data_IF_895312445185
#
_entry.id   IF_895312445185
#
_cell.length_a   1.000
_cell.length_b   1.000
_cell.length_c   1.000
_cell.angle_alpha   90.00
_cell.angle_beta   90.00
_cell.angle_gamma   90.00
#
_symmetry.space_group_name_H-M   'P 1'
#
loop_
_entity.id
_entity.type
_entity.pdbx_description
1 polymer ?
#
# COMPACT_ATOMS: atom_id res chain seq x y z
N UNK A 1 27.29 6.84 -3.05
CA UNK A 1 27.04 6.58 -1.71
C UNK A 1 27.54 6.97 -0.36
N UNK A 2 28.99 7.60 -0.67
CA UNK A 2 29.65 8.14 0.41
C UNK A 2 28.77 9.34 1.61
N UNK A 3 29.19 8.63 2.96
CA UNK A 3 28.07 9.01 3.88
C UNK A 3 27.01 8.41 3.86
N UNK A 4 26.66 7.56 2.96
CA UNK A 4 25.42 6.57 4.42
C UNK A 4 25.63 6.00 4.92
N UNK A 5 24.96 5.59 6.30
CA UNK A 5 25.59 5.02 7.36
C UNK A 5 25.08 3.05 6.97
N UNK A 6 24.10 2.80 5.93
CA UNK A 6 23.70 1.41 5.39
C UNK A 6 23.05 1.28 4.20
N UNK A 7 24.20 1.44 3.51
CA UNK A 7 24.44 1.10 1.54
C UNK A 7 23.23 0.10 1.29
N UNK A 8 23.40 -1.15 2.42
CA UNK A 8 23.06 -2.24 2.25
C UNK A 8 21.62 -2.57 1.92
N UNK A 9 20.73 -1.35 2.68
CA UNK A 9 19.15 -1.25 2.47
C UNK A 9 18.86 -0.75 0.74
N UNK A 10 19.51 -0.15 0.07
CA UNK A 10 19.57 0.58 -0.97
C UNK A 10 20.02 -0.72 -2.27
N UNK A 11 20.82 -1.64 -2.35
CA UNK A 11 21.74 -1.79 -3.30
C UNK A 11 21.31 -3.03 -4.07
N UNK A 12 19.79 -3.32 -3.71
CA UNK A 12 18.65 -5.02 -3.79
C UNK A 12 20.05 -6.28 -4.51
N UNK A 13 19.80 -7.00 -5.27
CA UNK A 13 20.29 -8.13 -5.99
C UNK A 13 20.23 -9.41 -5.00
N UNK A 14 19.36 -9.26 -3.75
CA UNK A 14 19.38 -10.40 -2.61
C UNK A 14 18.37 -11.61 -3.18
N UNK A 15 18.96 -12.73 -2.46
CA UNK A 15 18.43 -13.93 -3.05
C UNK A 15 16.91 -14.28 -3.01
N UNK A 16 16.67 -14.47 -4.16
CA UNK A 16 14.97 -14.87 -4.40
C UNK A 16 14.32 -13.64 -4.75
N UNK A 17 15.40 -12.87 -5.00
CA UNK A 17 14.50 -11.43 -5.21
C UNK A 17 14.17 -11.17 -6.60
N UNK A 18 12.61 -11.20 -7.25
CA UNK A 18 12.10 -11.15 -8.10
C UNK A 18 13.43 -9.98 -9.56
N UNK A 19 13.42 -10.67 -10.91
CA UNK A 19 14.50 -10.01 -11.70
C UNK A 19 13.27 -10.43 -13.08
N UNK A 20 12.39 -8.71 -13.18
CA UNK A 20 11.59 -8.39 -14.54
C UNK A 20 12.07 -7.40 -15.24
N UNK A 21 12.32 -7.26 -16.16
CA UNK A 21 12.81 -6.51 -17.18
C UNK A 21 11.87 -5.20 -16.81
N UNK A 22 11.23 -4.04 -16.71
CA UNK A 22 10.95 -2.99 -16.57
C UNK A 22 9.39 -2.80 -18.30
N UNK A 23 9.98 -3.00 -19.19
CA UNK A 23 9.55 -2.51 -20.05
C UNK A 23 8.23 -3.69 -21.04
N UNK A 24 8.76 -4.95 -20.21
CA UNK A 24 7.84 -5.74 -21.00
C UNK A 24 6.45 -6.07 -19.74
N UNK A 25 6.81 -5.45 -19.05
CA UNK A 25 5.71 -5.80 -17.78
C UNK A 25 4.43 -4.66 -18.28
N UNK A 26 3.01 -5.38 -18.20
CA UNK A 26 1.54 -4.36 -18.53
C UNK A 26 1.07 -3.96 -17.20
N UNK A 27 2.04 -4.24 -16.03
CA UNK A 27 1.27 -3.19 -14.69
C UNK A 27 2.67 -3.51 -14.08
N UNK A 28 3.01 -1.90 -13.36
CA UNK A 28 3.76 -1.95 -12.37
C UNK A 28 3.72 -1.59 -10.86
N UNK A 29 3.72 -2.17 -10.31
CA UNK A 29 3.09 -2.01 -8.89
C UNK A 29 4.62 -1.52 -7.80
N UNK A 30 4.22 -0.43 -7.27
CA UNK A 30 5.27 -0.36 -6.18
C UNK A 30 5.37 -0.50 -4.96
N UNK A 31 5.39 -1.70 -4.25
CA UNK A 31 4.87 -2.13 -3.09
C UNK A 31 5.81 -1.79 -2.11
N UNK A 32 4.99 -0.70 -1.50
CA UNK A 32 5.54 0.42 -0.65
C UNK A 32 5.51 0.05 1.12
N UNK A 33 6.92 0.11 1.86
CA UNK A 33 6.46 0.33 3.32
C UNK A 33 6.66 1.17 4.11
N UNK A 34 6.28 1.85 4.62
CA UNK A 34 6.60 3.19 4.85
C UNK A 34 7.31 3.03 6.17
N UNK A 35 8.38 2.61 5.86
CA UNK A 35 9.43 2.53 7.34
C UNK A 35 10.47 1.94 7.03
N UNK A 36 11.70 1.97 7.41
CA UNK A 36 13.37 1.13 6.52
C UNK A 36 13.17 -0.07 6.54
N UNK A 37 13.77 -0.27 5.43
CA UNK A 37 14.49 -1.87 4.79
C UNK A 37 14.38 -2.57 6.06
N UNK A 38 14.75 -2.79 7.01
CA UNK A 38 14.86 -3.70 7.94
C UNK A 38 13.74 -3.56 8.73
N UNK A 39 12.60 -2.87 8.72
CA UNK A 39 11.51 -3.72 9.41
C UNK A 39 10.43 -3.78 8.51
N UNK A 40 10.19 -3.01 7.31
CA UNK A 40 9.48 -4.07 6.06
C UNK A 40 9.88 -5.14 5.23
N UNK A 41 11.26 -5.58 5.47
CA UNK A 41 11.44 -7.10 4.81
C UNK A 41 11.51 -7.99 6.87
N UNK A 42 11.27 -7.67 7.02
CA UNK A 42 10.57 -8.57 8.49
C UNK A 42 9.08 -8.64 8.08
N UNK A 43 8.47 -8.05 7.66
CA UNK A 43 6.64 -8.12 7.24
C UNK A 43 6.63 -9.41 6.20
N UNK A 44 5.99 -10.51 6.76
CA UNK A 44 5.06 -11.64 6.26
C UNK A 44 4.49 -11.01 5.07
N UNK A 45 3.11 -9.92 5.39
CA UNK A 45 2.08 -10.13 4.27
C UNK A 45 2.92 -9.05 3.48
N UNK A 46 3.66 -8.32 3.15
CA UNK A 46 4.76 -7.65 2.23
C UNK A 46 5.20 -9.04 1.67
N UNK A 47 6.07 -10.02 1.50
CA UNK A 47 6.36 -11.20 1.11
C UNK A 47 5.25 -11.94 0.38
N UNK A 48 4.07 -12.31 0.91
CA UNK A 48 3.18 -12.52 0.50
C UNK A 48 2.68 -11.78 -0.76
N UNK A 49 2.44 -10.65 -0.67
CA UNK A 49 1.94 -9.66 -2.01
C UNK A 49 2.84 -9.42 -2.58
N UNK A 50 4.09 -9.52 -2.61
CA UNK A 50 5.20 -9.34 -3.47
C UNK A 50 5.42 -10.34 -4.31
N UNK A 51 5.23 -11.69 -3.76
CA UNK A 51 5.31 -13.19 -4.66
C UNK A 51 4.44 -13.30 -5.16
N UNK A 52 2.79 -13.01 -4.84
CA UNK A 52 1.26 -13.35 -5.34
C UNK A 52 1.30 -12.40 -6.90
N UNK A 53 2.43 -10.94 -6.78
CA UNK A 53 2.16 -9.94 -8.33
C UNK A 53 3.53 -10.37 -9.04
N UNK A 54 4.51 -10.81 -8.17
CA UNK A 54 5.91 -11.52 -9.42
C UNK A 54 5.12 -13.26 -9.50
N UNK A 55 4.25 -13.31 -9.53
CA UNK A 55 4.23 -15.05 -9.37
C UNK A 55 3.60 -14.91 -11.53
N UNK A 56 2.59 -13.48 -11.64
CA UNK A 56 1.56 -12.87 -12.83
C UNK A 56 2.97 -12.49 -13.37
N UNK A 57 3.31 -13.32 -14.77
CA UNK A 57 4.49 -13.07 -15.78
C UNK A 57 3.88 -11.62 -16.42
N UNK A 58 3.06 -11.43 -16.43
CA UNK A 58 2.75 -9.45 -16.82
C UNK A 58 2.86 -8.88 -16.17
N UNK A 59 2.73 -8.88 -14.64
CA UNK A 59 3.22 -7.71 -13.84
C UNK A 59 4.15 -8.14 -13.11
N UNK A 60 4.88 -6.53 -12.95
CA UNK A 60 6.09 -6.44 -12.05
C UNK A 60 5.59 -5.72 -10.73
N UNK A 61 6.19 -6.13 -9.67
CA UNK A 61 6.46 -5.63 -8.34
C UNK A 61 7.65 -5.42 -8.07
N UNK A 62 7.80 -4.36 -7.55
CA UNK A 62 9.29 -3.84 -7.21
C UNK A 62 8.80 -3.08 -5.44
N UNK A 63 10.08 -3.53 -4.26
CA UNK A 63 10.11 -3.02 -2.99
C UNK A 63 10.24 -1.66 -2.93
N UNK A 64 9.70 -0.59 -2.19
CA UNK A 64 9.89 0.70 -2.23
C UNK A 64 10.08 0.93 -0.73
N UNK A 65 10.66 1.75 0.03
CA UNK A 65 11.04 1.49 1.38
C UNK A 65 11.14 3.32 2.13
N UNK A 66 10.99 3.51 2.99
CA UNK A 66 11.49 4.91 3.43
C UNK A 66 12.57 4.94 3.73
N UNK A 67 13.31 5.95 2.87
CA UNK A 67 15.01 6.29 2.96
C UNK A 67 15.72 7.03 4.60
N UNK A 68 16.38 6.35 5.20
CA UNK A 68 17.14 6.80 6.23
C UNK A 68 17.02 8.50 6.41
N UNK A 69 17.55 9.18 7.03
CA UNK A 69 17.34 10.51 7.18
C UNK A 69 18.80 10.79 6.40
N UNK A 70 19.81 9.67 6.32
CA UNK A 70 20.73 10.25 5.63
C UNK A 70 21.11 10.24 4.80
N UNK A 71 20.02 9.06 3.54
CA UNK A 71 19.56 9.46 2.59
C UNK A 71 18.58 9.69 1.63
N UNK A 72 17.81 10.41 2.59
CA UNK A 72 16.54 11.40 2.30
C UNK A 72 17.28 12.22 2.05
N UNK A 73 17.92 12.98 2.68
CA UNK A 73 18.88 14.15 2.75
C UNK A 73 19.60 14.41 1.82
N UNK A 74 20.11 13.07 1.31
CA UNK A 74 20.65 13.82 -0.05
C UNK A 74 20.02 13.45 -1.46
N UNK A 75 18.84 12.34 -1.29
CA UNK A 75 18.03 12.62 -2.59
C UNK A 75 17.37 14.37 -2.44
N UNK A 76 16.72 14.87 -1.27
CA UNK A 76 16.46 15.96 -1.77
C UNK A 76 17.05 16.86 -2.08
N UNK A 77 19.05 16.70 -1.56
CA UNK A 77 19.94 17.63 -1.61
C UNK A 77 20.41 17.74 -3.25
N UNK A 78 20.00 16.32 -4.18
CA UNK A 78 20.26 16.09 -5.37
C UNK A 78 19.40 16.53 -6.51
N UNK A 79 18.14 16.79 -5.97
CA UNK A 79 16.48 16.63 -6.45
C UNK A 79 16.49 15.21 -7.14
N UNK A 80 16.84 14.37 -6.34
CA UNK A 80 16.70 12.65 -7.36
C UNK A 80 15.36 12.33 -6.50
N UNK A 81 14.38 11.61 -7.11
CA UNK A 81 13.19 11.00 -6.44
C UNK A 81 13.85 9.36 -5.80
N UNK A 82 12.52 9.10 -4.82
CA UNK A 82 12.84 7.72 -4.10
C UNK A 82 12.37 7.00 -5.32
N UNK A 83 13.21 6.12 -5.01
CA UNK A 83 13.40 5.05 -6.34
C UNK A 83 12.61 3.41 -5.56
N UNK A 84 12.63 2.53 -6.66
CA UNK A 84 12.43 1.27 -6.19
C UNK A 84 13.44 0.62 -5.83
N UNK A 85 13.86 -0.52 -5.52
CA UNK A 85 15.27 -1.41 -5.18
C UNK A 85 15.48 -2.29 -6.72
N UNK A 86 14.73 -2.86 -6.93
CA UNK A 86 15.09 -3.29 -8.23
C UNK A 86 15.66 -3.01 -9.31
N UNK A 87 14.44 -1.82 -10.04
CA UNK A 87 14.65 -1.91 -11.56
C UNK A 87 15.24 0.14 -10.99
N UNK A 88 15.12 0.71 -9.76
CA UNK A 88 15.89 1.97 -9.68
C UNK A 88 15.15 2.80 -10.15
N UNK A 89 13.47 2.74 -10.40
CA UNK A 89 12.43 3.67 -10.70
C UNK A 89 11.69 4.43 -9.92
N UNK A 90 11.50 5.43 -10.43
CA UNK A 90 11.04 6.81 -9.25
C UNK A 90 9.21 5.94 -9.14
N UNK A 91 8.72 6.23 -7.85
CA UNK A 91 7.45 5.82 -7.81
C UNK A 91 6.38 6.72 -9.01
N UNK A 92 6.50 7.82 -9.20
CA UNK A 92 5.55 8.22 -9.75
C UNK A 92 5.66 7.66 -11.48
N UNK A 93 6.52 6.79 -11.68
CA UNK A 93 6.46 5.90 -12.94
C UNK A 93 5.62 4.72 -13.10
N UNK A 94 5.15 4.57 -11.80
CA UNK A 94 4.00 3.10 -11.46
C UNK A 94 2.92 3.23 -11.66
N UNK A 95 2.15 2.17 -12.07
CA UNK A 95 1.01 2.49 -12.20
C UNK A 95 0.06 2.11 -11.00
N UNK A 96 0.20 1.34 -9.96
CA UNK A 96 0.01 1.64 -8.74
C UNK A 96 1.18 1.48 -7.96
N UNK A 97 0.74 2.30 -6.63
CA UNK A 97 1.41 2.28 -5.35
C UNK A 97 1.25 2.04 -4.62
N UNK A 98 1.08 1.02 -3.79
CA UNK A 98 0.57 -0.21 -2.46
C UNK A 98 1.39 0.26 -1.47
N UNK A 99 0.59 0.73 -0.23
CA UNK A 99 1.17 1.09 1.13
C UNK A 99 0.68 0.21 1.96
N UNK A 100 1.50 -0.51 2.83
CA UNK A 100 1.32 -1.03 4.15
C UNK A 100 0.97 -0.60 5.39
N UNK A 101 0.17 -0.10 5.86
CA UNK A 101 -0.15 0.24 7.15
C UNK A 101 -0.72 0.07 8.09
N UNK A 102 1.33 -0.43 9.08
CA UNK A 102 1.08 -1.64 10.25
C UNK A 102 0.54 -0.47 11.23
N UNK A 103 0.71 0.80 11.83
CA UNK A 103 0.46 1.51 12.40
C UNK A 103 0.61 2.61 12.09
N UNK A 104 0.14 4.18 13.08
CA UNK A 104 -0.38 5.62 12.79
C UNK A 104 0.59 6.19 12.55
N UNK A 105 2.20 5.91 13.34
CA UNK A 105 3.15 6.48 12.91
C UNK A 105 3.59 6.43 11.64
N UNK A 106 3.16 5.13 10.96
CA UNK A 106 4.17 5.33 9.63
C UNK A 106 3.76 6.41 8.38
N UNK A 107 2.16 7.14 9.19
CA UNK A 107 1.17 7.76 7.88
C UNK A 107 1.88 9.27 7.74
N UNK A 108 2.99 9.85 8.52
CA UNK A 108 3.88 10.70 7.96
C UNK A 108 4.83 9.93 7.05
N UNK A 109 5.39 8.64 6.95
CA UNK A 109 6.65 8.03 6.03
C UNK A 109 5.70 7.72 4.94
N UNK A 110 4.41 7.68 4.67
CA UNK A 110 3.58 7.50 3.57
C UNK A 110 3.84 8.66 2.60
N UNK A 111 3.78 9.90 3.47
CA UNK A 111 3.31 11.27 2.72
C UNK A 111 5.19 11.68 2.46
N UNK A 112 5.90 11.58 3.26
CA UNK A 112 7.21 11.65 2.91
C UNK A 112 7.78 10.44 1.48
N UNK A 113 7.17 9.77 1.49
CA UNK A 113 7.28 8.64 0.08
C UNK A 113 6.50 9.46 -1.07
N UNK A 114 5.62 9.71 -0.97
CA UNK A 114 4.97 10.26 -2.09
C UNK A 114 5.40 12.09 -2.71
N UNK A 115 6.07 12.68 -1.34
CA UNK A 115 6.73 13.69 -1.56
C UNK A 115 7.68 13.04 -2.72
N UNK A 116 8.91 12.78 -1.88
CA UNK A 116 10.43 12.27 -2.03
C UNK A 116 10.12 11.43 -3.96
N UNK A 117 8.64 10.68 -3.82
CA UNK A 117 8.53 9.85 -5.81
C UNK A 117 8.18 10.73 -6.52
N UNK A 118 7.50 12.09 -6.13
CA UNK A 118 6.85 13.05 -6.70
C UNK A 118 5.71 12.55 -7.38
N UNK A 119 4.85 12.25 -6.45
CA UNK A 119 3.42 11.81 -6.43
C UNK A 119 2.75 13.46 -5.80
N UNK A 120 2.04 13.31 -6.33
CA UNK A 120 0.70 14.26 -6.14
C UNK A 120 0.20 13.71 -4.06
N UNK A 121 0.42 14.77 -3.15
CA UNK A 121 0.37 14.24 -1.85
C UNK A 121 -1.03 13.49 -1.66
N UNK A 122 -2.58 14.70 -1.88
CA UNK A 122 -3.58 14.63 -2.02
C UNK A 122 -4.09 13.84 -3.43
N UNK A 123 -4.60 12.92 -3.01
CA UNK A 123 -5.72 11.96 -3.67
C UNK A 123 -6.30 12.89 -4.89
N UNK A 124 -6.99 14.01 -4.67
CA UNK A 124 -7.68 15.18 -5.64
C UNK A 124 -6.80 16.05 -6.81
N UNK A 125 -5.60 16.32 -6.40
CA UNK A 125 -4.68 16.59 -7.36
C UNK A 125 -4.11 15.27 -8.07
N UNK A 126 -4.14 14.31 -8.31
CA UNK A 126 -3.70 13.37 -9.23
C UNK A 126 -4.99 13.02 -10.19
N UNK A 127 -4.03 13.10 -11.48
CA UNK A 127 -4.19 13.06 -12.42
C UNK A 127 -4.69 11.50 -13.33
N UNK A 128 -4.54 11.72 -14.57
CA UNK A 128 -4.61 10.18 -15.10
C UNK A 128 -3.29 9.59 -15.62
N UNK A 129 -2.38 10.61 -15.50
CA UNK A 129 -1.12 10.02 -15.73
C UNK A 129 -0.36 10.16 -14.24
N UNK A 130 -0.76 10.23 -13.36
CA UNK A 130 -0.53 9.55 -12.04
C UNK A 130 -0.80 8.58 -11.36
N UNK A 131 0.10 7.47 -10.22
CA UNK A 131 -0.37 6.17 -10.23
C UNK A 131 -1.77 6.39 -9.07
N UNK A 132 -2.72 4.93 -9.18
CA UNK A 132 -3.26 4.79 -8.05
C UNK A 132 -2.63 4.83 -6.92
N UNK A 133 -3.32 4.99 -6.12
CA UNK A 133 -2.35 4.51 -4.28
C UNK A 133 -3.12 4.48 -4.07
N UNK A 134 -3.10 3.06 -3.26
CA UNK A 134 -3.46 1.99 -2.78
C UNK A 134 -3.10 1.95 -1.08
N UNK A 135 -3.73 1.61 -0.35
CA UNK A 135 -3.19 1.10 0.80
C UNK A 135 -4.11 -0.07 1.56
N UNK A 136 -3.35 -0.89 2.39
CA UNK A 136 -4.17 -2.35 3.23
C UNK A 136 -3.47 -2.21 4.64
N UNK A 137 -3.65 -3.34 5.36
CA UNK A 137 -2.76 -3.65 6.79
C UNK A 137 -3.77 -2.87 7.55
N UNK A 138 -3.38 -3.37 8.78
CA UNK A 138 -4.17 -3.27 10.21
C UNK A 138 -4.65 -1.64 10.22
N UNK A 139 -4.18 -0.71 9.83
CA UNK A 139 -4.89 0.61 10.14
C UNK A 139 -5.42 0.64 8.98
N UNK A 140 -6.01 0.15 8.11
CA UNK A 140 -7.04 0.40 6.82
C UNK A 140 -8.20 0.44 7.09
N UNK A 141 -8.34 -0.54 8.59
CA UNK A 141 -9.64 -0.51 9.49
C UNK A 141 -10.17 0.52 10.00
N UNK A 142 -9.66 2.03 10.27
CA UNK A 142 -9.83 3.39 10.22
C UNK A 142 -9.20 4.02 9.60
N UNK A 143 -9.72 4.03 8.04
CA UNK A 143 -9.37 4.47 6.92
C UNK A 143 -9.34 6.26 6.97
N UNK A 144 -9.89 6.51 7.53
CA UNK A 144 -10.79 8.28 7.97
C UNK A 144 -9.12 8.60 7.90
N UNK A 145 -8.06 9.06 8.77
CA UNK A 145 -7.02 9.86 9.05
C UNK A 145 -6.38 10.03 7.50
N UNK A 146 -6.24 8.84 6.52
CA UNK A 146 -5.24 8.96 5.57
C UNK A 146 -6.19 8.90 4.12
N UNK A 147 -7.84 9.27 4.18
CA UNK A 147 -8.53 9.01 3.04
C UNK A 147 -8.32 10.06 2.02
N UNK A 148 -7.50 11.38 2.27
CA UNK A 148 -7.33 12.50 1.69
C UNK A 148 -6.47 12.26 0.54
N UNK A 149 -5.60 11.06 0.87
CA UNK A 149 -4.12 10.40 0.26
C UNK A 149 -3.96 9.51 -0.10
N UNK A 150 -5.46 8.62 0.40
CA UNK A 150 -5.37 7.25 -0.67
C UNK A 150 -6.71 7.27 -1.43
N UNK A 151 -6.27 6.65 -2.46
CA UNK A 151 -7.06 6.20 -3.76
C UNK A 151 -7.98 5.50 -3.47
N UNK A 152 -7.77 4.12 -2.82
CA UNK A 152 -8.60 3.00 -1.96
C UNK A 152 -7.69 2.36 -1.38
N UNK A 153 -8.65 1.90 -0.34
CA UNK A 153 -8.15 0.79 0.89
C UNK A 153 -8.77 -0.59 0.25
N UNK A 154 -7.81 -1.33 1.33
CA UNK A 154 -8.15 -2.58 1.38
C UNK A 154 -8.18 -3.02 2.49
N UNK A 155 -9.29 -3.61 2.94
CA UNK A 155 -10.36 -3.36 4.20
C UNK A 155 -9.93 -5.57 4.53
N UNK A 156 -9.27 -5.57 5.36
CA UNK A 156 -9.07 -7.14 5.68
C UNK A 156 -7.95 -8.00 4.30
N UNK A 157 -8.27 -9.10 4.20
CA UNK A 157 -6.56 -10.00 3.74
C UNK A 157 -7.06 -9.61 2.23
N UNK A 158 -5.30 -9.53 1.65
CA UNK A 158 -5.33 -8.57 0.09
C UNK A 158 -4.65 -9.84 -0.69
N UNK A 159 -4.42 -10.94 -0.34
CA UNK A 159 -3.65 -11.89 -1.42
C UNK A 159 -4.78 -11.92 -2.45
N UNK A 160 -6.21 -12.60 -2.71
CA UNK A 160 -6.97 -12.75 -4.01
C UNK A 160 -7.11 -10.85 -4.58
N UNK A 161 -7.98 -10.21 -3.27
CA UNK A 161 -8.02 -8.59 -3.44
C UNK A 161 -6.68 -7.99 -4.69
N UNK A 162 -5.85 -8.34 -4.53
CA UNK A 162 -4.63 -8.10 -5.31
C UNK A 162 -4.72 -7.98 -6.47
N UNK A 163 -4.89 -9.58 -6.91
CA UNK A 163 -4.66 -9.58 -8.28
C UNK A 163 -6.30 -9.38 -8.85
N UNK A 164 -7.65 -9.22 -7.99
CA UNK A 164 -8.53 -8.64 -9.09
C UNK A 164 -7.90 -7.25 -9.29
N UNK A 165 -7.66 -6.64 -8.55
CA UNK A 165 -7.20 -4.87 -8.53
C UNK A 165 -6.19 -5.12 -10.00
N UNK A 166 -5.26 -5.72 -9.70
CA UNK A 166 -4.54 -6.02 -10.71
C UNK A 166 -4.55 -6.13 -12.24
N UNK A 167 -5.89 -6.93 -12.06
CA UNK A 167 -6.78 -7.42 -13.76
C UNK A 167 -7.67 -6.13 -13.91
N UNK A 168 -7.94 -5.56 -12.96
CA UNK A 168 -9.12 -3.90 -13.55
C UNK A 168 -8.09 -3.36 -13.78
N UNK A 169 -6.82 -2.83 -13.14
CA UNK A 169 -5.81 -2.10 -13.48
C UNK A 169 -5.35 -2.15 -15.03
N UNK A 170 -5.10 -3.65 -15.16
CA UNK A 170 -4.40 -4.40 -16.56
C UNK A 170 -5.32 -3.76 -17.78
N UNK A 171 -6.65 -4.46 -17.07
CA UNK A 171 -7.86 -4.35 -18.35
C UNK A 171 -8.27 -2.95 -18.68
N UNK A 172 -8.29 -2.19 -18.18
CA UNK A 172 -8.81 -0.67 -18.36
C UNK A 172 -7.56 0.10 -18.95
N UNK A 173 -6.36 -0.43 -18.48
CA UNK A 173 -5.30 0.49 -19.13
C UNK A 173 -4.71 1.83 -18.07
N UNK A 174 -3.84 1.83 -17.88
CA UNK A 174 -3.13 3.35 -16.60
C UNK A 174 -3.00 4.34 -17.83
N UNK A 175 -2.81 5.09 -17.49
CA UNK A 175 -2.59 6.95 -18.11
C UNK A 175 -3.29 6.80 -19.69
N UNK A 176 -3.97 6.43 -19.36
CA UNK A 176 -5.26 6.50 -20.37
C UNK A 176 -6.37 7.97 -19.83
N UNK A 177 -6.53 8.42 -21.12
CA UNK A 177 -7.12 9.75 -20.65
C UNK A 177 -8.59 8.98 -20.22
N UNK A 178 -9.57 9.82 -19.60
CA UNK A 178 -10.61 9.15 -18.19
C UNK A 178 -9.87 7.86 -17.49
N UNK A 179 -9.09 7.07 -17.74
CA UNK A 179 -8.74 6.24 -17.30
C UNK A 179 -8.80 5.94 -15.41
N UNK A 180 -8.79 7.00 -15.14
CA UNK A 180 -8.38 6.92 -13.28
C UNK A 180 -9.38 6.85 -12.55
N UNK A 181 -10.97 7.41 -13.15
CA UNK A 181 -12.69 7.54 -12.67
C UNK A 181 -12.43 6.01 -12.85
N UNK A 182 -12.87 5.40 -14.16
CA UNK A 182 -13.07 4.33 -14.56
C UNK A 182 -12.65 3.07 -13.56
N UNK A 183 -11.02 3.11 -13.22
CA UNK A 183 -10.75 2.26 -12.80
C UNK A 183 -10.61 2.27 -11.13
N UNK A 184 -11.25 3.15 -10.43
CA UNK A 184 -11.45 3.69 -9.14
C UNK A 184 -13.16 2.99 -8.77
N UNK A 185 -14.07 3.29 -10.02
CA UNK A 185 -14.92 2.71 -10.03
C UNK A 185 -15.19 1.06 -10.32
N UNK A 186 -14.32 0.79 -10.95
CA UNK A 186 -13.82 -1.16 -10.65
C UNK A 186 -13.66 -1.51 -9.69
N UNK A 187 -12.59 -0.48 -8.99
CA UNK A 187 -11.94 -1.37 -8.38
C UNK A 187 -13.29 -1.17 -6.74
N UNK A 188 -14.20 -0.36 -6.70
CA UNK A 188 -15.37 -0.12 -6.03
C UNK A 188 -15.99 -1.10 -5.79
N UNK A 189 -16.23 -2.00 -6.95
CA UNK A 189 -16.96 -3.17 -7.06
C UNK A 189 -16.20 -4.20 -6.73
N UNK A 190 -14.71 -4.68 -6.11
CA UNK A 190 -14.41 -5.16 -5.36
C UNK A 190 -14.63 -5.76 -3.71
N UNK A 191 -14.90 -6.71 -3.21
CA UNK A 191 -15.38 -6.81 -2.03
C UNK A 191 -13.66 -6.61 -1.12
N UNK A 192 -13.85 -6.15 0.03
CA UNK A 192 -13.10 -5.31 0.91
C UNK A 192 -12.30 -4.03 0.43
N UNK A 193 -12.69 -3.55 -0.97
CA UNK A 193 -11.87 -2.15 -1.33
C UNK A 193 -13.27 -1.13 -1.04
N UNK A 194 -12.52 -0.13 0.06
CA UNK A 194 -12.83 0.86 0.20
C UNK A 194 -12.35 2.25 -0.89
N UNK A 195 -13.08 2.93 -1.26
CA UNK A 195 -12.77 4.03 -2.10
C UNK A 195 -13.53 5.25 -1.13
N UNK A 196 -12.64 6.28 -1.18
CA UNK A 196 -13.05 7.78 -0.23
C UNK A 196 -14.21 8.11 -1.15
N UNK A 197 -13.28 8.38 -2.62
CA UNK A 197 -13.88 9.65 -3.64
C UNK A 197 -15.58 9.49 -3.52
N UNK A 198 -16.27 7.89 -3.60
CA UNK A 198 -17.71 7.62 -3.76
C UNK A 198 -18.59 7.27 -2.80
N UNK A 199 -17.99 7.43 -1.58
CA UNK A 199 -18.25 7.44 -0.69
C UNK A 199 -18.93 8.79 0.34
N UNK A 200 -18.10 9.80 -0.01
CA UNK A 200 -18.34 11.03 0.00
C UNK A 200 -19.65 11.65 -0.40
N UNK A 201 -20.41 11.35 -1.58
CA UNK A 201 -21.21 11.85 -1.70
C UNK A 201 -22.73 11.23 -1.00
N UNK A 202 -22.50 10.37 -0.39
CA UNK A 202 -23.17 10.01 1.25
C UNK A 202 -23.72 10.59 2.13
N UNK A 203 -22.47 11.79 1.91
CA UNK A 203 -22.60 12.62 3.35
C UNK A 203 -23.12 14.06 2.55
N UNK A 204 -24.59 13.92 2.46
CA UNK A 204 -25.25 15.65 2.60
C UNK A 204 -24.27 16.97 2.97
N UNK A 205 -24.52 17.65 1.90
CA UNK A 205 -24.09 19.15 2.48
C UNK A 205 -24.94 19.33 3.91
N UNK A 206 -23.62 19.51 4.61
CA UNK A 206 -23.91 19.64 5.92
C UNK A 206 -23.91 21.16 6.24
N UNK A 207 -25.35 21.57 6.57
CA UNK A 207 -25.64 22.94 6.63
C UNK A 207 -24.59 23.61 7.43
N UNK A 208 -24.69 25.09 7.51
CA UNK A 208 -23.49 25.91 7.76
C UNK A 208 -23.46 25.93 9.26
N UNK A 209 -22.18 25.43 9.98
CA UNK A 209 -22.52 25.38 11.76
C UNK A 209 -22.77 26.34 12.08
N UNK A 210 -24.37 26.08 12.92
CA UNK A 210 -24.80 26.96 13.73
C UNK A 210 -24.23 27.73 14.74
N UNK A 211 -23.54 28.01 14.68
CA UNK A 211 -23.17 29.03 15.79
C UNK A 211 -23.14 28.82 17.27
N UNK A 212 -21.82 28.53 17.87
CA UNK A 212 -21.22 28.56 19.41
C UNK A 212 -21.07 26.57 20.13
N UNK A 213 -21.31 25.65 19.22
CA UNK A 213 -20.85 24.33 19.85
C UNK A 213 -19.56 24.37 19.01
N UNK A 214 -18.40 23.84 19.80
CA UNK A 214 -17.17 23.27 19.38
C UNK A 214 -17.72 21.66 18.38
N UNK A 215 -17.53 21.81 17.03
CA UNK A 215 -17.69 20.63 16.49
C UNK A 215 -17.56 19.51 16.69
N UNK A 216 -18.64 18.44 17.09
CA UNK A 216 -17.46 17.00 17.74
C UNK A 216 -17.54 16.28 16.14
N UNK A 217 -15.83 15.78 15.90
CA UNK A 217 -15.82 14.89 14.45
C UNK A 217 -16.72 13.60 14.72
N UNK A 218 -17.42 13.76 15.33
CA UNK A 218 -18.48 12.30 15.35
C UNK A 218 -19.82 12.43 15.55
N UNK A 219 -19.97 13.38 14.49
CA UNK A 219 -21.55 13.92 13.52
C UNK A 219 -21.78 12.16 12.52
N UNK A 220 -22.27 11.39 12.99
CA UNK A 220 -22.76 9.84 11.83
C UNK A 220 -23.85 10.41 11.59
N UNK A 221 -23.55 10.76 10.48
CA UNK A 221 -24.48 10.59 9.47
C UNK A 221 -25.41 9.37 8.92
N UNK A 222 -26.59 9.81 8.04
CA UNK A 222 -27.79 8.29 8.25
C UNK A 222 -27.69 7.31 8.13
N UNK A 223 -26.81 6.59 7.60
CA UNK A 223 -27.14 5.17 6.96
C UNK A 223 -25.71 4.94 6.56
N UNK A 224 -24.69 3.68 7.37
CA UNK A 224 -23.00 3.85 7.09
C UNK A 224 -23.05 2.80 5.86
N UNK A 225 -22.08 3.48 5.25
CA UNK A 225 -21.61 2.66 3.78
C UNK A 225 -20.88 1.82 4.63
N UNK A 226 -21.04 0.63 4.60
CA UNK A 226 -20.52 -0.47 5.25
C UNK A 226 -19.63 -1.61 4.58
N UNK A 227 -18.06 -1.54 4.09
CA UNK A 227 -17.41 -2.45 3.70
C UNK A 227 -17.45 -3.65 4.43
N UNK A 228 -17.64 -4.57 3.71
CA UNK A 228 -17.21 -5.95 4.22
C UNK A 228 -15.67 -6.22 4.39
N UNK A 229 -14.99 -7.03 5.47
CA UNK A 229 -13.87 -7.31 5.25
C UNK A 229 -13.51 -8.51 4.21
N UNK A 230 -12.29 -8.32 3.80
CA UNK A 230 -12.02 -9.61 3.09
C UNK A 230 -11.41 -10.65 4.55
N UNK A 231 -11.55 -12.02 3.81
CA UNK A 231 -11.12 -12.74 4.73
C UNK A 231 -10.71 -14.38 3.94
N UNK A 232 -9.02 -14.90 3.78
CA UNK A 232 -9.20 -16.20 3.19
C UNK A 232 -9.82 -17.38 4.28
N UNK A 233 -10.69 -18.15 2.99
CA UNK A 233 -11.77 -18.75 3.80
C UNK A 233 -10.60 -20.14 3.81
N UNK A 234 -9.65 -20.47 3.12
CA UNK A 234 -8.58 -21.80 2.71
C UNK A 234 -7.15 -21.69 3.57
N UNK A 235 -7.00 -21.44 4.40
CA UNK A 235 -5.16 -20.81 4.57
C UNK A 235 -4.74 -22.33 3.54
N UNK A 236 -5.01 -23.45 3.46
CA UNK A 236 -3.75 -24.28 3.10
C UNK A 236 -3.98 -24.88 2.17
N UNK A 237 -4.87 -23.82 0.88
CA UNK A 237 -4.25 -23.67 -0.56
C UNK A 237 -3.89 -22.36 -0.99
N UNK A 238 -4.25 -21.27 0.05
CA UNK A 238 -3.52 -19.68 0.10
C UNK A 238 -2.25 -20.17 -0.76
N UNK A 239 -1.41 -18.75 -0.89
CA UNK A 239 -0.06 -18.00 -1.16
C UNK A 239 0.59 -18.35 -0.27
N UNK A 240 1.70 -19.05 -0.47
CA UNK A 240 2.63 -18.67 0.99
C UNK A 240 3.74 -19.03 0.26
N UNK A 241 4.81 -17.52 0.76
CA UNK A 241 6.06 -17.89 0.16
C UNK A 241 7.06 -18.54 -0.03
N UNK A 242 7.20 -19.62 -0.46
CA UNK A 242 8.48 -20.61 -0.08
C UNK A 242 9.56 -20.61 -0.55
N UNK A 243 10.16 -19.34 -1.36
CA UNK A 243 10.80 -18.50 -1.82
C UNK A 243 11.11 -17.64 -1.09
N UNK A 244 10.89 -16.50 -0.09
CA UNK A 244 10.89 -15.25 0.12
C UNK A 244 12.51 -14.49 -0.11
N UNK A 245 12.65 -13.51 -0.59
CA UNK A 245 13.62 -12.91 -0.97
C UNK A 245 14.43 -12.61 0.66
N UNK A 246 15.48 -12.81 0.66
CA UNK A 246 16.54 -13.25 1.56
C UNK A 246 17.67 -11.75 1.54
N UNK A 247 17.55 -10.72 2.82
CA UNK A 247 18.43 -9.65 3.15
C UNK A 247 19.65 -9.87 3.11
N UNK A 248 20.63 -8.76 2.19
CA UNK A 248 21.79 -8.87 2.34
C UNK A 248 22.35 -7.91 3.62
N UNK A 249 21.81 -7.48 4.86
CA UNK A 249 21.55 -6.99 6.14
C UNK A 249 20.33 -7.69 6.86
N UNK A 250 21.08 -7.68 8.32
CA UNK A 250 20.61 -7.91 9.41
C UNK A 250 18.97 -7.15 9.38
N UNK A 251 17.75 -7.99 9.21
CA UNK A 251 16.97 -7.23 9.16
C UNK A 251 16.39 -7.61 11.12
N UNK A 252 14.95 -6.94 11.45
CA UNK A 252 14.24 -6.74 12.61
C UNK A 252 13.68 -8.02 12.96
N UNK A 253 13.63 -8.77 12.42
CA UNK A 253 12.87 -10.26 12.78
C UNK A 253 13.50 -11.52 11.76
N UNK A 254 15.23 -11.43 12.09
CA UNK A 254 15.89 -12.19 11.48
C UNK A 254 15.47 -13.79 11.65
N UNK A 255 14.57 -14.21 10.97
CA UNK A 255 14.14 -15.80 11.26
C UNK A 255 13.06 -15.46 10.30
N UNK A 256 12.86 -17.02 9.66
CA UNK A 256 11.78 -17.77 8.93
C UNK A 256 10.61 -17.51 9.80
N UNK A 257 9.66 -16.85 9.22
CA UNK A 257 8.22 -16.96 9.60
C UNK A 257 7.11 -18.11 9.00
N UNK A 258 6.51 -18.78 9.91
CA UNK A 258 5.62 -20.02 9.37
C UNK A 258 3.93 -19.62 10.23
N UNK A 259 3.32 -19.17 9.31
CA UNK A 259 1.74 -18.97 9.87
C UNK A 259 1.13 -20.14 9.50
N UNK A 260 0.59 -20.37 11.07
CA UNK A 260 -0.06 -22.21 11.11
C UNK A 260 -1.57 -21.47 10.71
N UNK A 261 -2.05 -20.54 11.84
CA UNK A 261 -3.11 -20.23 11.81
C UNK A 261 -3.33 -18.54 11.76
N UNK A 262 -4.52 -17.64 11.41
CA UNK A 262 -4.74 -17.01 11.07
C UNK A 262 -6.10 -16.52 12.27
N UNK A 263 -5.88 -14.97 13.05
CA UNK A 263 -6.38 -14.75 13.60
C UNK A 263 -6.51 -15.44 14.95
N UNK A 264 -7.28 -14.78 16.43
CA UNK A 264 -6.89 -15.67 17.79
C UNK A 264 -8.59 -15.80 18.65
N UNK A 265 -8.65 -17.09 18.54
CA UNK A 265 -10.14 -17.43 18.96
C UNK A 265 -10.38 -17.21 20.52
N UNK A 266 -9.53 -16.14 21.21
CA UNK A 266 -9.77 -15.75 22.54
C UNK A 266 -10.56 -14.40 22.33
N UNK A 267 -10.86 -13.98 21.51
CA UNK A 267 -11.27 -12.59 21.10
C UNK A 267 -11.51 -11.70 22.28
N UNK A 268 -10.23 -11.35 22.73
CA UNK A 268 -9.86 -10.36 23.74
C UNK A 268 -10.53 -8.92 23.64
N UNK A 269 -11.39 -8.27 24.28
CA UNK A 269 -12.06 -6.61 23.89
C UNK A 269 -10.79 -5.89 23.35
N UNK A 270 -9.47 -5.97 23.80
CA UNK A 270 -8.72 -4.50 23.93
C UNK A 270 -7.91 -5.04 22.50
N UNK A 271 -8.07 -6.37 22.04
CA UNK A 271 -7.14 -6.82 21.29
C UNK A 271 -7.58 -6.72 19.76
N UNK A 272 -7.08 -5.52 18.71
CA UNK A 272 -7.03 -5.19 17.21
C UNK A 272 -7.50 -6.49 16.82
N UNK A 273 -6.63 -7.65 16.63
CA UNK A 273 -6.10 -8.52 15.80
C UNK A 273 -7.96 -9.56 15.89
N UNK A 274 -9.12 -9.17 17.02
CA UNK A 274 -10.58 -9.69 16.77
C UNK A 274 -11.19 -9.08 16.26
N UNK A 275 -10.87 -7.54 15.77
CA UNK A 275 -11.41 -7.35 14.70
C UNK A 275 -11.09 -7.33 13.17
N UNK A 276 -9.72 -7.17 12.88
CA UNK A 276 -8.95 -7.61 11.93
C UNK A 276 -9.00 -8.82 11.24
N UNK A 277 -9.21 -10.22 11.92
CA UNK A 277 -9.46 -11.55 11.86
C UNK A 277 -10.11 -12.54 12.20
#
# INVERSE_FOLDING_TARGET
MDGVLKPGRYINGEWNAARKEWDYALLKVALCFPDIYEIGMSHLGMKIIYGILNNEKDVLCERVFTPWNDMEQKLRAMGEPLVSLENRKPLREFDIIGFSLQYEMGYVDVLNMLDLGNVPLRSEDRGDSDPIVIAGGPCAFNPEPMVDFIDAFVIGEAEEAILEMANVVKGLGCRVKNSRQNILQELSKIEGIYVPAFTLSAYGETSPATSGGHPSPFTLHPKPFTINKRIIKDLNNAYFPTSPVVPYIQIVHDRITIEIMRGCPHQCRFCQACRIF
#
